data_IF_468679249697
#
_entry.id   IF_468679249697
#
_cell.length_a   1.000
_cell.length_b   1.000
_cell.length_c   1.000
_cell.angle_alpha   90.00
_cell.angle_beta   90.00
_cell.angle_gamma   90.00
#
_symmetry.space_group_name_H-M   'P 1'
#
loop_
_entity.id
_entity.type
_entity.pdbx_description
1 polymer ?
#
# COMPACT_ATOMS: atom_id res chain seq x y z
N UNK A 1 -10.68 27.17 -38.53
CA UNK A 1 -8.95 27.42 -37.87
C UNK A 1 -8.95 27.83 -37.10
N UNK A 2 -9.01 27.57 -35.58
CA UNK A 2 -8.76 26.01 -34.96
C UNK A 2 -8.19 26.89 -33.40
N UNK A 3 -10.13 26.96 -32.64
CA UNK A 3 -9.88 26.61 -31.37
C UNK A 3 -10.22 25.42 -30.51
N UNK A 4 -9.71 24.35 -31.36
CA UNK A 4 -9.41 23.39 -31.00
C UNK A 4 -8.08 22.88 -29.84
N UNK A 5 -7.39 23.65 -29.22
CA UNK A 5 -6.08 23.57 -29.15
C UNK A 5 -5.66 24.38 -27.47
N UNK A 6 -6.93 23.96 -26.16
CA UNK A 6 -7.22 24.54 -24.35
C UNK A 6 -7.21 23.20 -24.52
N UNK A 7 -7.45 21.72 -24.76
CA UNK A 7 -7.42 20.42 -24.19
C UNK A 7 -6.29 20.19 -24.21
N UNK A 8 -5.32 19.61 -22.70
CA UNK A 8 -4.52 18.48 -22.48
C UNK A 8 -3.21 19.35 -21.66
N UNK A 9 -3.78 20.36 -20.78
CA UNK A 9 -2.58 20.57 -19.40
C UNK A 9 -2.94 20.00 -18.26
N UNK A 10 -4.46 19.13 -18.42
CA UNK A 10 -4.59 18.48 -16.75
C UNK A 10 -4.39 17.08 -16.49
N UNK A 11 -4.41 16.17 -17.82
CA UNK A 11 -4.30 14.90 -17.75
C UNK A 11 -2.75 14.68 -17.28
N UNK A 12 -1.87 15.56 -17.31
CA UNK A 12 -0.37 14.98 -16.90
C UNK A 12 -0.51 14.29 -15.44
N UNK A 13 -1.42 15.70 -14.64
CA UNK A 13 -1.14 14.92 -12.88
C UNK A 13 -1.86 13.76 -12.38
N UNK A 14 -2.69 12.75 -13.56
CA UNK A 14 -3.42 11.99 -13.26
C UNK A 14 -2.41 10.47 -12.97
N UNK A 15 -1.36 10.59 -14.16
CA UNK A 15 -0.19 9.56 -14.77
C UNK A 15 0.87 9.78 -13.07
N UNK A 16 0.66 10.57 -12.65
CA UNK A 16 1.89 10.25 -11.49
C UNK A 16 1.04 9.71 -10.03
N UNK A 17 -0.01 9.69 -10.38
CA UNK A 17 -0.49 8.90 -9.26
C UNK A 17 -0.41 7.13 -9.08
N UNK A 18 0.03 6.98 -10.17
CA UNK A 18 0.45 5.27 -10.10
C UNK A 18 2.11 4.87 -10.13
N UNK A 19 2.88 6.28 -10.06
CA UNK A 19 4.09 5.59 -10.11
C UNK A 19 4.45 4.70 -8.89
N UNK A 20 5.23 3.45 -9.37
CA UNK A 20 5.29 2.42 -8.28
C UNK A 20 5.70 3.18 -7.14
N UNK A 21 4.82 3.10 -6.06
CA UNK A 21 5.18 3.07 -4.58
C UNK A 21 6.07 2.41 -4.34
N UNK A 22 7.30 2.43 -3.93
CA UNK A 22 8.49 1.17 -3.66
C UNK A 22 7.34 1.09 -1.77
N UNK A 23 7.86 0.28 -1.13
CA UNK A 23 7.66 -0.17 -0.09
C UNK A 23 8.51 -0.64 0.52
N UNK A 24 9.07 -0.25 1.86
CA UNK A 24 10.22 -1.11 2.18
C UNK A 24 9.97 -1.87 3.35
N UNK A 25 10.68 -2.86 3.90
CA UNK A 25 10.56 -3.69 4.80
C UNK A 25 10.22 -3.21 6.43
N UNK A 26 9.29 -3.15 7.15
CA UNK A 26 9.32 -2.93 8.01
C UNK A 26 9.64 -3.66 9.13
N UNK A 27 10.75 -5.04 8.76
CA UNK A 27 11.30 -5.23 9.94
C UNK A 27 13.08 -5.28 9.88
N UNK A 28 13.36 -5.37 8.41
CA UNK A 28 14.36 -4.78 8.15
C UNK A 28 14.94 -3.27 8.56
N UNK A 29 13.86 -2.32 8.46
CA UNK A 29 14.14 -1.10 9.24
C UNK A 29 14.71 -0.93 10.26
N UNK A 30 13.85 -1.76 10.98
CA UNK A 30 13.77 -1.63 12.52
C UNK A 30 15.04 -2.13 12.64
N UNK A 31 16.09 -3.00 11.89
CA UNK A 31 17.61 -2.94 12.10
C UNK A 31 18.39 -2.35 11.22
N UNK A 32 18.07 -1.15 11.00
CA UNK A 32 18.55 0.39 10.39
C UNK A 32 18.89 -0.69 8.61
N UNK A 33 18.28 -1.52 8.53
CA UNK A 33 18.03 -1.55 7.07
C UNK A 33 16.91 -1.86 6.10
N UNK A 34 16.93 -0.44 5.08
CA UNK A 34 16.47 -0.27 4.15
C UNK A 34 16.04 -1.27 2.88
N UNK A 35 15.22 -2.06 2.55
CA UNK A 35 15.37 -2.90 1.80
C UNK A 35 13.74 -2.87 1.05
N UNK A 36 13.40 -2.94 -0.17
CA UNK A 36 12.46 -3.11 -0.75
C UNK A 36 11.55 -4.16 -0.49
N UNK A 37 10.50 -4.36 -0.78
CA UNK A 37 9.69 -5.23 -0.15
C UNK A 37 9.58 -6.78 -0.95
N UNK A 38 9.07 -6.22 -2.15
CA UNK A 38 9.24 -6.69 -3.53
C UNK A 38 10.58 -7.85 -3.83
N UNK A 39 10.35 -9.04 -3.47
CA UNK A 39 11.08 -9.79 -4.03
C UNK A 39 12.37 -10.14 -2.68
N UNK A 40 12.30 -9.30 -1.84
CA UNK A 40 13.19 -9.57 -0.52
C UNK A 40 13.10 -11.05 0.13
N UNK A 41 13.49 -11.24 0.54
CA UNK A 41 13.98 -12.93 1.42
C UNK A 41 14.70 -11.78 2.71
N UNK A 42 13.33 -11.96 4.31
CA UNK A 42 13.94 -10.85 5.15
C UNK A 42 14.75 -11.64 5.87
N UNK A 43 15.83 -11.82 6.05
CA UNK A 43 16.55 -11.99 7.43
C UNK A 43 16.72 -11.69 8.83
N UNK A 44 15.47 -11.25 8.97
CA UNK A 44 14.99 -11.01 10.41
C UNK A 44 13.16 -10.99 10.29
N UNK A 45 12.69 -12.08 9.41
CA UNK A 45 11.90 -12.41 9.07
C UNK A 45 11.19 -13.72 10.66
N UNK A 46 12.23 -14.31 11.45
CA UNK A 46 11.72 -14.70 13.06
C UNK A 46 12.94 -14.46 14.05
N UNK A 47 13.08 -12.74 14.11
CA UNK A 47 13.41 -11.89 14.77
C UNK A 47 12.90 -12.02 15.96
N UNK A 48 13.33 -12.50 17.16
CA UNK A 48 12.24 -12.20 18.65
C UNK A 48 12.51 -10.70 18.99
N UNK A 49 13.39 -9.32 18.62
CA UNK A 49 13.31 -8.74 19.59
C UNK A 49 11.71 -7.64 19.61
N UNK A 50 11.80 -6.85 20.91
CA UNK A 50 10.43 -6.24 20.88
C UNK A 50 10.23 -5.91 19.71
N UNK A 51 11.33 -4.73 19.22
CA UNK A 51 10.83 -3.50 18.12
C UNK A 51 10.50 -4.44 17.00
N UNK A 52 10.67 -5.99 16.72
CA UNK A 52 9.86 -6.96 15.67
C UNK A 52 8.87 -7.33 15.76
N UNK A 53 8.82 -7.34 17.19
CA UNK A 53 7.56 -8.06 17.93
C UNK A 53 6.07 -7.27 17.31
N UNK A 54 6.45 -5.97 17.45
CA UNK A 54 5.36 -4.46 17.47
C UNK A 54 5.23 -4.29 16.18
N UNK A 55 6.19 -4.33 14.52
CA UNK A 55 6.00 -4.38 13.50
C UNK A 55 5.15 -5.99 13.39
N UNK A 56 5.22 -6.91 13.55
CA UNK A 56 4.20 -7.70 13.40
C UNK A 56 2.99 -7.40 13.46
N UNK A 57 2.47 -7.57 15.37
CA UNK A 57 1.43 -6.78 15.75
C UNK A 57 0.74 -5.72 14.74
N UNK A 58 1.69 -4.57 14.36
CA UNK A 58 0.99 -4.15 13.68
C UNK A 58 0.13 -4.45 12.42
N UNK A 59 1.30 -5.31 11.61
CA UNK A 59 0.87 -5.93 10.45
C UNK A 59 -0.23 -6.50 10.19
N UNK A 60 -0.52 -7.78 11.44
CA UNK A 60 -2.03 -8.24 12.09
C UNK A 60 -3.05 -7.55 12.22
N UNK A 61 -2.86 -6.50 12.62
CA UNK A 61 -4.07 -5.26 13.02
C UNK A 61 -4.29 -5.04 11.91
N UNK A 62 -3.33 -4.12 11.06
CA UNK A 62 -3.84 -3.34 9.39
C UNK A 62 -4.44 -4.78 8.60
N UNK A 63 -3.76 -6.09 8.68
CA UNK A 63 -4.51 -7.03 7.94
C UNK A 63 -5.86 -7.66 8.13
N UNK A 64 -6.39 -7.33 9.44
CA UNK A 64 -7.67 -7.50 10.40
C UNK A 64 -8.79 -6.52 9.89
N UNK A 65 -8.01 -5.01 9.46
CA UNK A 65 -8.51 -3.99 9.65
C UNK A 65 -8.90 -4.02 7.83
N UNK A 66 -8.08 -4.50 6.50
CA UNK A 66 -8.14 -4.48 5.60
C UNK A 66 -9.34 -5.38 5.10
N UNK A 67 -9.39 -6.50 5.66
CA UNK A 67 -10.23 -7.50 5.70
C UNK A 67 -11.82 -7.03 5.93
N UNK A 68 -11.71 -6.24 7.30
CA UNK A 68 -12.97 -5.47 7.55
C UNK A 68 -13.61 -4.51 6.59
N UNK A 69 -12.77 -3.58 6.03
CA UNK A 69 -12.90 -2.65 4.96
C UNK A 69 -13.70 -3.34 3.38
N UNK A 70 -13.00 -4.81 3.25
CA UNK A 70 -13.25 -5.47 2.11
C UNK A 70 -14.48 -5.87 2.43
N UNK A 71 -14.94 -5.94 3.36
CA UNK A 71 -15.99 -7.13 3.34
C UNK A 71 -17.51 -5.76 3.41
N UNK A 72 -17.40 -4.76 4.14
CA UNK A 72 -17.79 -3.56 3.95
C UNK A 72 -17.90 -2.72 2.58
N UNK A 73 -17.34 -2.83 1.80
CA UNK A 73 -17.30 -2.34 0.44
C UNK A 73 -18.12 -3.71 -0.70
N UNK A 74 -17.80 -4.53 -0.07
CA UNK A 74 -18.75 -5.72 -0.99
C UNK A 74 -19.91 -5.72 -0.77
N UNK A 75 -20.47 -5.69 0.67
CA UNK A 75 -21.68 -5.05 1.02
C UNK A 75 -22.55 -3.91 0.31
N UNK A 76 -21.63 -3.20 0.66
CA UNK A 76 -22.62 -1.63 0.08
C UNK A 76 -22.34 -1.92 -1.55
N UNK A 77 -21.49 -2.47 -2.48
CA UNK A 77 -22.07 -2.72 -3.72
C UNK A 77 -23.35 -3.15 -4.27
N UNK A 78 -22.88 -4.39 -3.30
CA UNK A 78 -24.50 -5.41 -3.39
C UNK A 78 -25.88 -4.52 -3.02
N UNK A 79 -25.91 -3.87 -2.38
CA UNK A 79 -26.86 -3.34 -2.14
C UNK A 79 -27.30 -2.21 -2.41
N UNK A 80 -26.37 -1.33 -3.41
CA UNK A 80 -26.81 -0.16 -4.48
C UNK A 80 -26.90 -0.73 -5.72
N UNK A 81 -26.68 -2.29 -6.42
CA UNK A 81 -26.70 -3.17 -7.54
C UNK A 81 -28.31 -3.45 -7.99
N UNK A 82 -29.33 -2.76 -7.40
CA UNK A 82 -30.48 -2.55 -8.03
C UNK A 82 -31.18 -1.34 -7.75
#
# INVERSE_FOLDING_TARGET
>A
MSEILRLRQEDTQRILIFADVKRHCGMCRQHSLVVETRGHICPFKNCGCEKCKLVRQRRSIMSTQIRLRREQDKRFQVKHAH
#
